data_IF_653845950566
#
_entry.id   IF_653845950566
#
_cell.length_a   1.000
_cell.length_b   1.000
_cell.length_c   1.000
_cell.angle_alpha   90.00
_cell.angle_beta   90.00
_cell.angle_gamma   90.00
#
_symmetry.space_group_name_H-M   'P 1'
#
loop_
_entity.id
_entity.type
_entity.pdbx_description
1 polymer ?
#
# COMPACT_ATOMS: atom_id res chain seq x y z
N UNK A 1 36.45 -66.93 -30.57
CA UNK A 1 37.21 -67.62 -29.66
C UNK A 1 36.64 -68.60 -28.76
N UNK A 2 37.05 -69.71 -28.45
CA UNK A 2 36.41 -70.40 -27.19
C UNK A 2 37.35 -70.36 -26.02
N UNK A 3 36.37 -70.51 -24.88
CA UNK A 3 37.06 -70.03 -23.75
C UNK A 3 38.33 -70.90 -23.49
N UNK A 4 38.82 -72.06 -23.72
CA UNK A 4 39.89 -72.44 -24.15
C UNK A 4 41.24 -71.71 -24.56
N UNK A 5 40.44 -71.30 -25.76
CA UNK A 5 41.45 -70.31 -26.63
C UNK A 5 41.58 -69.09 -25.90
N UNK A 6 40.68 -68.37 -25.04
CA UNK A 6 41.27 -67.23 -24.47
C UNK A 6 41.64 -67.14 -23.24
N UNK A 7 41.95 -68.53 -22.68
CA UNK A 7 42.58 -68.69 -21.55
C UNK A 7 43.95 -68.73 -21.54
N UNK A 8 44.36 -69.55 -22.98
CA UNK A 8 45.62 -70.05 -23.45
C UNK A 8 46.79 -68.43 -23.95
N UNK A 9 45.60 -67.93 -24.38
CA UNK A 9 46.32 -66.86 -24.82
C UNK A 9 47.19 -65.31 -23.92
N UNK A 10 46.82 -65.75 -22.15
CA UNK A 10 47.56 -65.09 -21.22
C UNK A 10 48.37 -66.24 -20.38
N UNK A 11 48.25 -67.36 -21.06
CA UNK A 11 48.87 -68.37 -20.17
C UNK A 11 50.87 -68.40 -19.56
N UNK A 12 51.33 -67.55 -20.72
CA UNK A 12 53.30 -67.35 -20.28
C UNK A 12 52.96 -65.54 -19.97
N UNK A 13 51.98 -65.01 -20.05
CA UNK A 13 52.10 -63.35 -19.18
C UNK A 13 51.63 -64.18 -17.62
N UNK A 14 52.65 -62.79 -17.25
CA UNK A 14 52.52 -62.64 -15.42
C UNK A 14 50.98 -62.41 -14.94
N UNK A 15 50.30 -62.63 -14.13
CA UNK A 15 49.44 -62.11 -13.32
C UNK A 15 49.21 -60.28 -13.37
N UNK A 16 50.35 -59.69 -13.28
CA UNK A 16 50.40 -58.34 -13.59
C UNK A 16 50.51 -58.22 -14.88
N UNK A 17 50.88 -58.43 -15.78
CA UNK A 17 51.59 -57.76 -17.19
C UNK A 17 50.37 -57.30 -18.22
N UNK A 18 50.24 -56.41 -18.44
CA UNK A 18 49.84 -55.78 -19.40
C UNK A 18 49.15 -56.66 -20.79
N UNK A 19 47.98 -56.47 -21.24
CA UNK A 19 47.24 -57.92 -21.39
C UNK A 19 46.81 -56.91 -23.03
N UNK A 20 46.79 -55.78 -23.14
CA UNK A 20 46.21 -54.98 -24.16
C UNK A 20 46.82 -55.13 -25.59
N UNK A 21 48.09 -55.72 -25.83
CA UNK A 21 49.01 -55.94 -26.88
C UNK A 21 48.86 -57.69 -27.20
N UNK A 22 48.51 -58.31 -26.53
CA UNK A 22 48.08 -59.32 -26.78
C UNK A 22 46.84 -59.60 -27.15
N UNK A 23 45.66 -58.78 -26.84
CA UNK A 23 44.23 -58.57 -27.45
C UNK A 23 44.32 -58.13 -28.56
N UNK A 24 44.80 -57.35 -29.03
CA UNK A 24 45.29 -56.23 -29.66
C UNK A 24 45.55 -57.22 -31.02
N UNK A 25 46.29 -58.19 -30.82
CA UNK A 25 47.07 -59.30 -31.92
C UNK A 25 45.66 -60.43 -31.97
N UNK A 26 44.51 -60.25 -31.86
CA UNK A 26 43.78 -61.27 -31.74
C UNK A 26 42.75 -61.07 -33.26
N UNK A 27 42.58 -62.15 -33.92
CA UNK A 27 41.54 -62.08 -35.16
C UNK A 27 40.16 -61.21 -34.34
N UNK A 28 39.40 -61.29 -33.19
CA UNK A 28 38.23 -60.46 -33.23
C UNK A 28 38.38 -59.01 -33.08
N UNK A 29 39.50 -58.88 -31.81
CA UNK A 29 39.73 -57.32 -31.66
C UNK A 29 40.28 -56.24 -33.31
N UNK A 30 41.25 -57.15 -34.06
CA UNK A 30 41.30 -57.38 -35.60
C UNK A 30 40.18 -56.92 -36.33
N UNK A 31 39.20 -57.74 -36.36
CA UNK A 31 37.78 -57.99 -36.52
C UNK A 31 36.97 -56.72 -36.68
N UNK A 32 37.20 -56.47 -35.18
CA UNK A 32 36.56 -54.99 -34.86
C UNK A 32 37.03 -53.73 -35.19
N UNK A 33 38.24 -53.40 -35.60
CA UNK A 33 38.91 -52.60 -35.70
C UNK A 33 39.09 -52.29 -36.99
N UNK A 34 39.02 -53.58 -38.17
CA UNK A 34 38.60 -53.57 -39.45
C UNK A 34 36.97 -53.18 -40.02
N UNK A 35 36.06 -53.45 -38.86
CA UNK A 35 35.11 -52.70 -38.86
C UNK A 35 34.89 -51.51 -38.86
N UNK A 36 35.78 -50.66 -38.66
CA UNK A 36 35.92 -49.22 -37.83
C UNK A 36 35.48 -48.75 -36.88
N UNK A 37 35.52 -49.90 -35.59
CA UNK A 37 35.40 -49.18 -34.20
C UNK A 37 36.78 -48.94 -33.82
N UNK A 38 37.25 -48.26 -34.52
CA UNK A 38 38.45 -47.55 -33.51
C UNK A 38 37.64 -46.25 -33.44
N UNK A 39 39.10 -45.69 -32.35
CA UNK A 39 38.84 -44.14 -31.80
C UNK A 39 38.86 -42.95 -32.92
N UNK A 40 39.51 -43.00 -33.99
CA UNK A 40 39.71 -42.59 -35.54
C UNK A 40 38.34 -41.98 -36.43
N UNK A 41 37.74 -43.80 -35.95
CA UNK A 41 36.80 -43.65 -36.77
C UNK A 41 35.76 -43.38 -36.54
N UNK A 42 35.43 -43.37 -35.00
CA UNK A 42 34.30 -42.84 -33.98
C UNK A 42 34.65 -41.19 -34.16
N UNK A 43 35.72 -40.69 -34.03
CA UNK A 43 35.96 -39.18 -34.23
C UNK A 43 35.64 -38.79 -35.61
N UNK A 44 35.71 -39.55 -36.92
CA UNK A 44 35.47 -39.40 -38.08
C UNK A 44 33.54 -39.15 -38.06
N UNK A 45 33.39 -40.18 -37.31
CA UNK A 45 31.92 -39.98 -37.35
C UNK A 45 31.20 -38.72 -37.05
N UNK A 46 32.01 -38.53 -35.55
CA UNK A 46 32.01 -36.95 -35.07
C UNK A 46 31.69 -35.69 -35.94
N UNK A 47 32.37 -35.75 -36.96
CA UNK A 47 32.33 -35.09 -37.85
C UNK A 47 31.13 -35.24 -38.71
N UNK A 48 30.62 -36.21 -39.55
CA UNK A 48 29.41 -36.37 -39.98
C UNK A 48 28.46 -35.61 -39.52
N UNK A 49 27.42 -34.54 -40.60
CA UNK A 49 26.56 -34.04 -39.98
C UNK A 49 25.34 -34.42 -39.74
N UNK A 50 24.80 -35.88 -40.42
CA UNK A 50 23.88 -36.40 -40.00
C UNK A 50 23.95 -37.29 -38.31
N UNK A 51 25.17 -37.49 -38.03
CA UNK A 51 25.67 -37.88 -36.67
C UNK A 51 25.81 -36.95 -35.18
N UNK A 52 26.33 -35.80 -35.88
CA UNK A 52 26.03 -34.70 -35.17
C UNK A 52 24.64 -33.96 -35.37
N UNK A 53 23.38 -34.62 -35.89
CA UNK A 53 21.86 -33.75 -35.91
C UNK A 53 21.85 -35.17 -35.23
N UNK A 54 21.99 -36.29 -34.99
CA UNK A 54 21.27 -37.39 -34.30
C UNK A 54 22.01 -37.40 -32.94
N UNK A 55 23.23 -36.76 -32.70
CA UNK A 55 23.70 -36.94 -30.97
C UNK A 55 22.84 -35.26 -30.71
N UNK A 56 22.80 -34.03 -31.43
CA UNK A 56 22.39 -32.90 -30.90
C UNK A 56 20.98 -32.85 -31.15
N UNK A 57 19.68 -34.06 -31.75
CA UNK A 57 19.03 -34.32 -31.62
C UNK A 57 18.24 -35.19 -30.68
N UNK A 58 18.63 -36.11 -30.03
CA UNK A 58 18.05 -36.74 -29.12
C UNK A 58 18.94 -36.83 -27.99
N UNK A 59 20.26 -36.58 -27.92
CA UNK A 59 20.96 -36.08 -26.78
C UNK A 59 20.41 -33.81 -26.25
N UNK A 60 20.59 -33.40 -27.69
CA UNK A 60 20.75 -31.99 -27.64
C UNK A 60 18.98 -31.39 -27.49
N UNK A 61 17.94 -31.84 -27.85
CA UNK A 61 16.47 -31.85 -27.31
C UNK A 61 16.30 -32.20 -26.34
N UNK A 62 16.55 -32.93 -25.54
CA UNK A 62 17.12 -33.76 -24.19
C UNK A 62 17.93 -32.40 -23.47
N UNK A 63 18.84 -32.03 -24.17
CA UNK A 63 19.73 -30.92 -23.29
C UNK A 63 19.12 -29.57 -22.96
N UNK A 64 18.68 -29.01 -24.14
CA UNK A 64 17.49 -28.21 -23.94
C UNK A 64 16.48 -28.27 -22.91
N UNK A 65 16.07 -28.96 -23.26
CA UNK A 65 15.00 -29.15 -22.35
C UNK A 65 15.13 -29.63 -20.83
N UNK A 66 15.98 -29.86 -20.68
CA UNK A 66 16.85 -30.21 -19.50
C UNK A 66 17.46 -28.94 -18.61
N UNK A 67 18.20 -28.11 -19.67
CA UNK A 67 18.76 -27.01 -19.38
C UNK A 67 17.29 -25.72 -18.91
N UNK A 68 16.09 -26.32 -19.87
CA UNK A 68 15.17 -25.14 -19.05
C UNK A 68 14.64 -25.60 -17.79
N UNK A 69 14.16 -27.00 -17.72
CA UNK A 69 13.76 -27.73 -16.49
C UNK A 69 14.60 -27.10 -14.96
N UNK A 70 16.44 -27.15 -15.39
CA UNK A 70 16.82 -27.02 -14.76
C UNK A 70 17.24 -25.46 -14.56
N UNK A 71 16.92 -24.73 -15.63
CA UNK A 71 16.81 -23.31 -15.14
C UNK A 71 15.41 -23.24 -14.13
N UNK A 72 14.37 -23.87 -14.70
CA UNK A 72 13.36 -23.13 -13.65
C UNK A 72 13.55 -23.57 -12.26
N UNK A 73 14.20 -24.62 -11.96
CA UNK A 73 14.11 -25.47 -11.36
C UNK A 73 15.42 -24.55 -9.98
N UNK A 74 16.33 -24.27 -10.75
CA UNK A 74 17.77 -24.10 -9.62
C UNK A 74 17.80 -22.33 -10.09
N UNK A 75 17.32 -21.46 -11.25
CA UNK A 75 17.62 -20.22 -11.29
C UNK A 75 17.07 -19.36 -9.93
N UNK A 76 15.65 -19.47 -9.86
CA UNK A 76 15.17 -18.85 -8.47
C UNK A 76 15.88 -19.21 -7.16
N UNK A 77 16.34 -20.17 -7.06
CA UNK A 77 16.85 -20.07 -6.06
C UNK A 77 18.79 -20.01 -5.25
N UNK A 78 19.21 -19.92 -6.61
CA UNK A 78 20.31 -19.71 -7.27
C UNK A 78 21.00 -17.84 -7.14
N UNK A 79 19.76 -17.63 -7.75
CA UNK A 79 19.27 -15.83 -7.68
C UNK A 79 19.10 -15.11 -6.28
N UNK A 80 18.21 -16.09 -5.80
CA UNK A 80 17.62 -15.36 -4.19
C UNK A 80 18.93 -15.16 -3.53
N UNK A 81 19.75 -15.45 -3.11
CA UNK A 81 20.95 -14.95 -2.53
C UNK A 81 21.86 -14.00 -2.97
N UNK A 82 21.55 -14.22 -4.24
CA UNK A 82 22.51 -13.16 -4.85
C UNK A 82 21.73 -11.46 -5.32
N UNK A 83 21.01 -11.43 -5.84
CA UNK A 83 19.64 -10.78 -5.52
C UNK A 83 19.33 -10.11 -4.10
N UNK A 84 19.25 -11.01 -2.61
CA UNK A 84 19.54 -10.38 -1.55
C UNK A 84 20.31 -9.70 -1.41
N UNK A 85 21.82 -10.03 -1.57
CA UNK A 85 23.06 -9.38 -1.50
C UNK A 85 23.12 -8.49 -1.96
N UNK A 86 23.20 -7.90 -3.70
CA UNK A 86 23.66 -7.26 -4.64
C UNK A 86 22.60 -5.74 -4.87
N UNK A 87 21.11 -6.56 -5.20
CA UNK A 87 20.04 -5.54 -4.86
C UNK A 87 18.54 -5.47 -4.21
N UNK A 88 18.84 -5.37 -2.33
CA UNK A 88 17.73 -5.51 -1.75
C UNK A 88 16.69 -4.81 -1.76
N UNK A 89 16.53 -3.71 -2.93
CA UNK A 89 15.93 -2.54 -3.29
C UNK A 89 14.95 -3.26 -4.33
N UNK A 90 15.20 -3.92 -5.07
CA UNK A 90 14.72 -4.59 -6.65
C UNK A 90 14.26 -5.92 -6.70
N UNK A 91 14.00 -6.67 -5.75
CA UNK A 91 13.95 -7.70 -5.69
C UNK A 91 12.48 -7.15 -5.96
N UNK A 92 12.02 -7.71 -7.20
CA UNK A 92 10.36 -7.34 -7.62
C UNK A 92 9.97 -8.27 -8.94
N UNK A 93 9.68 -9.37 -7.80
CA UNK A 93 8.86 -10.57 -8.75
C UNK A 93 7.16 -9.88 -8.89
N UNK A 94 6.73 -10.48 -10.01
CA UNK A 94 5.21 -10.15 -10.12
C UNK A 94 4.72 -10.07 -8.90
N UNK A 95 4.67 -11.30 -7.92
CA UNK A 95 4.73 -11.50 -6.53
C UNK A 95 4.39 -9.99 -5.29
N UNK A 96 5.71 -9.68 -6.05
CA UNK A 96 6.21 -8.20 -5.02
C UNK A 96 5.29 -7.65 -5.59
N UNK A 97 5.53 -7.08 -6.97
CA UNK A 97 4.37 -6.25 -7.32
C UNK A 97 3.37 -6.10 -6.69
N UNK A 98 2.89 -6.96 -6.61
CA UNK A 98 1.26 -7.37 -5.78
C UNK A 98 1.56 -6.77 -4.69
N UNK A 99 2.31 -7.50 -3.84
CA UNK A 99 2.52 -7.00 -2.50
C UNK A 99 2.84 -5.39 -2.35
N UNK A 100 3.77 -5.04 -2.84
CA UNK A 100 3.74 -3.78 -3.14
C UNK A 100 1.95 -2.48 -3.24
N UNK A 101 1.80 -3.43 -4.19
CA UNK A 101 0.13 -2.79 -4.50
C UNK A 101 -0.73 -2.98 -3.49
N UNK A 102 -0.83 -4.45 -2.85
CA UNK A 102 -1.31 -4.59 -1.85
C UNK A 102 -1.01 -3.44 -0.34
N UNK A 103 -0.01 -3.07 -0.06
CA UNK A 103 0.93 -2.78 0.78
C UNK A 103 0.37 -1.05 0.64
N UNK A 104 0.13 -0.63 -0.30
CA UNK A 104 0.05 0.82 -0.75
C UNK A 104 -1.77 1.03 -0.55
N UNK A 105 -2.58 0.05 -1.27
CA UNK A 105 -3.81 -0.21 -0.72
C UNK A 105 -4.37 -0.65 0.54
N UNK A 106 -3.26 -1.36 1.12
CA UNK A 106 -3.46 -1.19 2.65
C UNK A 106 -3.10 0.09 3.58
N UNK A 107 -1.86 0.65 2.78
CA UNK A 107 -1.83 1.90 3.47
C UNK A 107 -2.24 3.31 3.10
N UNK A 108 -3.24 3.11 1.88
CA UNK A 108 -4.58 4.02 1.42
C UNK A 108 -5.41 4.04 2.47
N UNK A 109 -6.04 2.39 2.81
CA UNK A 109 -6.92 2.19 3.63
C UNK A 109 -7.17 2.55 5.11
N UNK A 110 -5.48 2.14 5.55
CA UNK A 110 -5.18 3.04 6.91
C UNK A 110 -4.99 4.01 7.19
N UNK A 111 -5.00 4.60 6.04
CA UNK A 111 -4.74 6.23 6.21
C UNK A 111 -6.31 6.67 5.60
N UNK A 112 -7.47 5.99 5.37
CA UNK A 112 -8.42 6.15 5.46
C UNK A 112 -9.08 5.67 6.24
N UNK A 113 -9.02 4.92 7.11
CA UNK A 113 -9.81 4.46 8.07
C UNK A 113 -9.06 5.56 9.46
N UNK A 114 -8.09 6.14 9.60
CA UNK A 114 -7.52 6.75 10.42
C UNK A 114 -8.07 8.41 10.42
N UNK A 115 -8.29 8.19 9.08
CA UNK A 115 -8.77 9.91 8.92
C UNK A 115 -10.53 10.15 8.99
N UNK A 116 -10.90 8.42 8.87
CA UNK A 116 -12.74 8.39 9.24
C UNK A 116 -12.58 8.21 10.94
N UNK A 117 -12.08 8.35 11.25
CA UNK A 117 -11.62 7.84 12.98
C UNK A 117 -11.38 8.91 13.53
N UNK A 118 -10.47 10.22 13.02
CA UNK A 118 -10.31 11.16 13.26
C UNK A 118 -11.33 12.22 13.40
N UNK A 119 -12.57 11.96 11.96
CA UNK A 119 -13.39 12.39 11.48
C UNK A 119 -14.89 12.18 12.38
N UNK A 120 -14.76 10.89 13.13
CA UNK A 120 -15.73 10.68 13.78
C UNK A 120 -15.57 10.76 15.21
N UNK A 121 -14.45 11.13 15.83
CA UNK A 121 -14.27 11.84 17.00
C UNK A 121 -14.17 13.48 17.06
N UNK A 122 -13.85 14.38 16.05
CA UNK A 122 -13.89 15.44 15.77
C UNK A 122 -15.26 15.69 15.35
N UNK A 123 -16.26 14.96 14.96
CA UNK A 123 -17.53 15.03 15.15
C UNK A 123 -18.47 14.98 16.08
N UNK A 124 -17.75 14.29 17.33
CA UNK A 124 -18.22 13.82 18.81
C UNK A 124 -18.08 15.00 19.00
N UNK A 125 -16.71 15.84 19.37
CA UNK A 125 -16.25 17.25 19.83
C UNK A 125 -17.46 18.30 19.40
N UNK A 126 -17.14 18.43 17.89
CA UNK A 126 -18.20 19.71 17.59
C UNK A 126 -19.75 19.46 17.84
N UNK A 127 -19.98 18.13 18.13
CA UNK A 127 -21.39 18.48 18.68
C UNK A 127 -21.87 18.41 20.18
N UNK A 128 -20.40 18.05 21.34
CA UNK A 128 -20.66 18.55 22.56
C UNK A 128 -20.87 20.40 22.78
N UNK A 129 -19.79 20.74 21.84
CA UNK A 129 -19.74 22.18 21.49
C UNK A 129 -20.80 22.87 20.95
N UNK A 130 -21.48 22.38 19.97
CA UNK A 130 -22.86 22.87 19.44
C UNK A 130 -22.25 23.43 17.86
N UNK A 131 -21.25 22.78 17.43
CA UNK A 131 -20.42 23.55 16.23
C UNK A 131 -21.23 22.44 15.08
N UNK A 132 -21.28 23.02 14.02
CA UNK A 132 -22.31 22.43 12.90
C UNK A 132 -21.45 21.20 12.64
N UNK A 133 -21.90 20.31 12.09
CA UNK A 133 -21.39 18.92 12.18
C UNK A 133 -20.46 19.14 10.61
N UNK A 134 -21.55 19.36 9.93
CA UNK A 134 -21.35 19.40 8.14
C UNK A 134 -20.02 20.35 8.05
N UNK A 135 -19.39 21.19 8.88
CA UNK A 135 -18.03 22.20 8.79
C UNK A 135 -16.63 21.31 9.18
N UNK A 136 -17.46 19.81 10.13
CA UNK A 136 -15.70 19.04 10.95
C UNK A 136 -14.96 19.13 9.86
N UNK A 137 -15.07 18.35 8.37
CA UNK A 137 -14.42 18.37 7.52
C UNK A 137 -13.35 19.35 6.93
N UNK A 138 -13.85 20.43 6.95
CA UNK A 138 -13.09 21.38 6.11
C UNK A 138 -12.62 21.82 7.18
N UNK A 139 -12.12 21.95 8.70
CA UNK A 139 -11.42 22.39 10.22
C UNK A 139 -10.41 20.86 10.19
N UNK A 140 -10.93 19.87 9.67
CA UNK A 140 -9.70 19.02 9.73
C UNK A 140 -8.43 18.96 10.03
N UNK A 141 -7.55 19.07 11.11
CA UNK A 141 -6.55 18.97 10.74
C UNK A 141 -5.06 17.49 10.77
N UNK A 142 -3.48 17.63 11.53
CA UNK A 142 -3.32 16.48 10.66
C UNK A 142 -3.22 15.73 12.01
N UNK A 143 -3.69 16.25 13.39
CA UNK A 143 -4.57 15.50 14.15
C UNK A 143 -5.52 16.13 14.67
N UNK A 144 -5.91 14.95 15.77
CA UNK A 144 -7.18 15.15 16.58
C UNK A 144 -7.03 16.69 17.18
N UNK A 145 -6.23 17.13 18.19
CA UNK A 145 -5.93 18.15 18.75
C UNK A 145 -5.41 19.63 18.52
N UNK A 146 -5.38 19.27 16.90
CA UNK A 146 -5.29 20.86 15.52
C UNK A 146 -6.66 20.43 14.88
N UNK A 147 -7.37 19.64 15.03
CA UNK A 147 -8.80 19.81 14.81
C UNK A 147 -9.55 20.74 15.70
N UNK A 148 -9.21 20.01 16.89
CA UNK A 148 -9.96 21.16 18.08
C UNK A 148 -9.80 22.73 18.12
N UNK A 149 -8.32 22.86 17.93
CA UNK A 149 -7.88 24.19 18.18
C UNK A 149 -8.35 25.02 16.95
N UNK A 150 -8.50 24.19 16.03
CA UNK A 150 -8.98 25.08 14.48
C UNK A 150 -10.67 25.23 14.80
N UNK A 151 -11.19 23.82 15.18
CA UNK A 151 -12.81 24.36 15.91
C UNK A 151 -12.91 25.10 16.47
N UNK A 152 -11.99 25.27 17.44
CA UNK A 152 -12.23 26.28 18.98
C UNK A 152 -11.78 27.56 18.32
N UNK A 153 -10.97 28.31 17.61
CA UNK A 153 -10.80 29.36 16.89
C UNK A 153 -11.93 29.59 16.30
N UNK A 154 -12.29 28.55 15.39
CA UNK A 154 -13.43 29.47 14.31
C UNK A 154 -14.77 29.66 15.70
N UNK A 155 -15.01 29.04 16.46
CA UNK A 155 -16.26 29.09 17.22
C UNK A 155 -15.39 30.67 17.99
N UNK A 156 -14.31 31.02 18.27
CA UNK A 156 -14.11 32.34 19.05
C UNK A 156 -13.85 33.25 18.22
N UNK A 157 -13.60 32.91 17.09
CA UNK A 157 -13.92 34.40 16.01
C UNK A 157 -15.13 34.47 15.21
N UNK A 158 -15.93 33.33 15.16
CA UNK A 158 -17.82 33.84 15.03
C UNK A 158 -18.60 34.25 16.34
N UNK A 159 -18.14 33.92 17.15
CA UNK A 159 -19.42 34.20 18.65
C UNK A 159 -19.14 35.62 18.40
N UNK A 160 -18.40 36.74 18.29
CA UNK A 160 -18.00 38.11 18.48
C UNK A 160 -19.52 38.45 17.34
N UNK A 161 -19.05 38.07 16.28
CA UNK A 161 -19.78 38.55 14.90
C UNK A 161 -21.17 38.12 14.79
N UNK A 162 -21.58 37.15 15.88
CA UNK A 162 -22.87 36.67 15.81
C UNK A 162 -23.27 37.62 17.11
N UNK A 163 -22.77 37.91 18.10
CA UNK A 163 -22.77 38.59 19.28
C UNK A 163 -23.74 40.05 18.58
N UNK A 164 -22.61 40.66 17.96
CA UNK A 164 -23.01 42.05 17.51
C UNK A 164 -24.01 41.53 15.99
N UNK A 165 -24.38 41.16 15.70
CA UNK A 165 -25.66 40.60 14.84
C UNK A 165 -26.86 40.32 15.58
N UNK A 166 -27.00 39.68 16.27
CA UNK A 166 -27.76 39.38 17.48
C UNK A 166 -28.48 40.87 18.59
N UNK A 167 -27.20 41.40 18.74
CA UNK A 167 -27.34 42.94 19.13
C UNK A 167 -27.83 43.90 18.26
N UNK A 168 -27.86 43.82 16.91
CA UNK A 168 -28.15 44.52 15.98
C UNK A 168 -29.52 44.27 16.04
N UNK A 169 -29.82 43.04 15.29
CA UNK A 169 -31.33 42.82 15.58
C UNK A 169 -32.12 42.73 17.02
N UNK A 170 -31.46 43.07 17.96
CA UNK A 170 -32.21 43.16 19.17
C UNK A 170 -32.60 44.60 19.62
N UNK A 171 -31.29 45.60 19.32
CA UNK A 171 -31.58 46.61 18.73
C UNK A 171 -32.29 47.13 18.15
N UNK A 172 -32.06 46.40 16.90
CA UNK A 172 -33.59 46.74 16.04
C UNK A 172 -34.87 46.59 15.96
N UNK A 173 -34.91 45.28 16.71
CA UNK A 173 -36.35 44.99 17.50
C UNK A 173 -36.65 45.58 18.39
N UNK A 174 -35.94 45.89 19.39
CA UNK A 174 -36.40 47.14 20.36
C UNK A 174 -36.93 48.08 19.93
N UNK A 175 -38.26 48.00 20.10
CA UNK A 175 -38.91 49.44 20.86
C UNK A 175 -38.12 50.16 21.69
N UNK A 176 -37.40 51.18 20.94
CA UNK A 176 -36.84 52.29 21.62
C UNK A 176 -38.37 53.42 21.68
N UNK A 177 -38.88 53.60 23.07
CA UNK A 177 -39.91 54.91 22.57
C UNK A 177 -39.33 56.07 22.73
N UNK A 178 -39.22 56.66 21.53
CA UNK A 178 -38.82 57.82 20.58
C UNK A 178 -38.56 58.92 21.98
N UNK A 179 -37.58 59.15 22.35
CA UNK A 179 -37.45 60.43 22.93
C UNK A 179 -36.16 61.56 22.57
N UNK A 180 -36.59 62.09 21.27
CA UNK A 180 -36.90 63.61 21.12
C UNK A 180 -36.79 64.15 19.90
N UNK A 181 -37.84 64.72 19.43
CA UNK A 181 -38.35 65.33 18.28
C UNK A 181 -39.43 65.88 17.99
N UNK A 182 -39.82 66.97 18.82
CA UNK A 182 -41.30 67.59 18.64
C UNK A 182 -42.72 66.82 17.95
N UNK A 183 -43.26 66.08 18.80
CA UNK A 183 -44.62 65.63 18.51
C UNK A 183 -44.96 65.02 19.35
N UNK A 184 -46.19 64.92 20.87
CA UNK A 184 -46.61 64.80 21.28
C UNK A 184 -46.00 63.55 22.34
N UNK A 185 -45.97 63.74 23.90
CA UNK A 185 -45.61 62.73 24.77
C UNK A 185 -46.27 61.59 24.90
N UNK A 186 -45.20 60.24 24.59
CA UNK A 186 -45.32 59.34 24.49
C UNK A 186 -44.96 58.84 26.26
N UNK A 187 -44.89 59.14 27.58
CA UNK A 187 -44.88 58.81 28.62
C UNK A 187 -43.88 56.92 28.74
N UNK A 188 -43.08 56.94 29.52
CA UNK A 188 -42.43 56.08 29.26
C UNK A 188 -43.40 55.00 30.44
N UNK A 189 -43.39 53.77 30.42
CA UNK A 189 -44.42 52.89 30.82
C UNK A 189 -43.68 53.13 32.70
N UNK A 190 -43.02 53.42 33.24
CA UNK A 190 -42.59 53.79 34.33
C UNK A 190 -43.04 54.74 34.45
N UNK A 191 -43.18 55.79 33.54
CA UNK A 191 -43.41 57.02 34.39
C UNK A 191 -44.92 57.10 34.05
N UNK A 192 -45.85 56.19 33.72
CA UNK A 192 -46.70 56.39 33.62
C UNK A 192 -47.40 55.75 35.01
N UNK A 193 -47.31 54.59 35.64
CA UNK A 193 -47.36 53.90 36.48
C UNK A 193 -47.13 54.73 37.60
N UNK A 194 -45.65 55.72 37.82
CA UNK A 194 -45.40 56.62 38.61
C UNK A 194 -47.02 57.89 39.15
N UNK A 195 -46.91 58.39 37.72
CA UNK A 195 -48.36 59.26 37.56
C UNK A 195 -49.54 59.11 38.25
N UNK A 196 -49.57 57.51 37.72
CA UNK A 196 -51.35 57.08 38.09
C UNK A 196 -51.06 56.80 39.68
N UNK A 197 -50.15 56.64 40.75
CA UNK A 197 -49.61 56.33 42.07
C UNK A 197 -49.67 57.80 42.54
N UNK A 198 -49.47 58.44 41.56
CA UNK A 198 -49.41 60.44 42.37
C UNK A 198 -50.63 60.98 42.65
N UNK A 199 -51.51 60.42 41.53
CA UNK A 199 -52.63 60.90 40.57
C UNK A 199 -53.63 60.35 41.78
N UNK A 200 -53.74 59.55 42.24
CA UNK A 200 -54.82 58.65 42.96
C UNK A 200 -54.42 58.94 44.56
N UNK A 201 -52.97 59.77 44.67
CA UNK A 201 -53.39 59.85 46.35
C UNK A 201 -53.60 61.98 46.39
N UNK A 202 -54.16 62.17 45.30
CA UNK A 202 -54.60 63.97 45.68
C UNK A 202 -55.76 63.56 45.50
N UNK A 203 -56.30 63.40 46.65
CA UNK A 203 -57.92 63.66 47.24
C UNK A 203 -58.45 65.17 46.44
N UNK A 204 -59.49 65.33 45.92
CA UNK A 204 -60.10 67.05 45.65
C UNK A 204 -60.81 66.72 47.00
N UNK A 205 -60.32 67.71 47.81
CA UNK A 205 -60.98 68.57 48.72
C UNK A 205 -61.95 69.51 48.29
N UNK A 206 -63.21 69.83 48.83
CA UNK A 206 -64.00 70.35 48.27
C UNK A 206 -63.64 71.94 48.17
N UNK A 207 -64.13 72.32 46.84
CA UNK A 207 -63.60 73.66 46.18
C UNK A 207 -64.47 74.75 46.97
N UNK A 208 -64.06 76.02 47.70
CA UNK A 208 -64.69 76.80 48.21
C UNK A 208 -65.28 77.85 47.43
N UNK A 209 -65.36 78.09 46.58
CA UNK A 209 -66.23 78.93 45.39
C UNK A 209 -66.82 78.49 44.46
N UNK A 210 -67.63 77.48 44.53
CA UNK A 210 -68.86 77.10 43.46
C UNK A 210 -69.93 77.01 44.56
#
# INVERSE_FOLDING_TARGET
>A
MKKSEFINLFADLADDAEIDETLASTELVKGFINKGLTLEAFKGKLKEKEFKDFINGEGGKDFEKRLKEWKKANLEKELEPFIQEKYPDLVTDPTQKKLLELEKELEKERKSNARKDLITEAIKYATEKKIPTSLVENFLGEDLEKTKVNLDSFVESINPWVQEQVDERLGASSWVPSGNGNSGAAKSLGAQLAEELNNSRKAEGPNPWA
#
